data_IF_128435700655
#
_entry.id   IF_128435700655
#
_cell.length_a   1.000
_cell.length_b   1.000
_cell.length_c   1.000
_cell.angle_alpha   90.00
_cell.angle_beta   90.00
_cell.angle_gamma   90.00
#
_symmetry.space_group_name_H-M   'P 1'
#
loop_
_entity.id
_entity.type
_entity.pdbx_description
1 polymer ?
#
# COMPACT_ATOMS: atom_id res chain seq x y z
N UNK A 1 22.62 -63.74 -12.41
CA UNK A 1 22.29 -62.85 -12.92
C UNK A 1 20.95 -62.48 -12.93
N UNK A 2 20.73 -61.47 -11.93
CA UNK A 2 19.86 -60.36 -11.66
C UNK A 2 19.76 -59.73 -10.42
N UNK A 3 20.61 -58.29 -10.46
CA UNK A 3 20.58 -57.05 -9.49
C UNK A 3 18.99 -56.54 -9.25
N UNK A 4 18.88 -56.47 -7.95
CA UNK A 4 18.13 -55.86 -7.38
C UNK A 4 18.19 -54.47 -6.95
N UNK A 5 18.45 -53.25 -7.43
CA UNK A 5 18.83 -52.05 -6.93
C UNK A 5 17.85 -51.63 -6.34
N UNK A 6 17.54 -51.37 -5.03
CA UNK A 6 16.60 -50.88 -4.40
C UNK A 6 17.26 -48.83 -4.71
N UNK A 7 16.24 -48.27 -4.99
CA UNK A 7 16.23 -46.77 -5.53
C UNK A 7 15.64 -45.76 -3.67
N UNK A 8 16.67 -45.69 -2.81
CA UNK A 8 15.80 -44.99 -1.80
C UNK A 8 15.69 -43.74 -2.15
N UNK A 9 14.24 -43.20 -2.66
CA UNK A 9 14.51 -41.56 -2.64
C UNK A 9 13.83 -41.09 -1.35
N UNK A 10 14.55 -40.46 -1.18
CA UNK A 10 14.87 -39.04 0.15
C UNK A 10 13.98 -37.85 -0.63
N UNK A 11 12.82 -37.81 -0.16
CA UNK A 11 12.09 -36.56 -0.54
C UNK A 11 12.83 -35.97 0.82
N UNK A 12 13.19 -34.90 0.21
CA UNK A 12 13.43 -33.54 1.54
C UNK A 12 12.29 -33.09 0.78
N UNK A 13 11.40 -33.04 2.71
CA UNK A 13 10.27 -32.23 2.49
C UNK A 13 10.52 -30.93 2.95
N UNK A 14 10.44 -30.05 2.75
CA UNK A 14 10.17 -28.56 2.38
C UNK A 14 9.77 -28.14 3.28
N UNK A 15 9.89 -28.09 4.68
CA UNK A 15 9.40 -27.30 5.64
C UNK A 15 9.70 -25.99 5.38
N UNK A 16 7.94 -25.00 4.92
CA UNK A 16 7.17 -23.85 5.13
C UNK A 16 7.76 -23.45 6.34
N UNK A 17 8.47 -22.86 6.88
CA UNK A 17 8.37 -22.29 7.82
C UNK A 17 7.66 -20.79 7.75
N UNK A 18 6.22 -21.40 8.69
CA UNK A 18 5.37 -19.73 8.91
C UNK A 18 6.40 -19.03 10.12
N UNK A 19 6.76 -17.97 9.77
CA UNK A 19 7.49 -17.14 10.57
C UNK A 19 6.76 -17.14 12.08
N UNK A 20 6.64 -17.83 12.73
CA UNK A 20 6.79 -17.94 14.82
C UNK A 20 7.60 -16.42 15.04
N UNK A 21 6.23 -15.54 15.28
CA UNK A 21 7.06 -14.36 15.77
C UNK A 21 7.72 -14.35 17.03
N UNK A 22 8.91 -13.64 17.14
CA UNK A 22 10.11 -14.38 18.36
C UNK A 22 9.84 -14.04 19.32
N UNK A 23 10.42 -14.84 20.67
CA UNK A 23 9.92 -14.67 21.87
C UNK A 23 11.09 -13.36 22.46
N UNK A 24 10.20 -12.85 23.02
CA UNK A 24 10.95 -11.14 23.21
C UNK A 24 10.62 -11.37 24.76
N UNK A 25 12.20 -10.49 25.46
CA UNK A 25 11.56 -9.95 26.89
C UNK A 25 10.81 -8.46 26.92
N UNK A 26 10.63 -8.62 28.18
CA UNK A 26 9.49 -7.52 28.55
C UNK A 26 9.75 -5.94 28.12
N UNK A 27 11.13 -5.60 28.05
CA UNK A 27 11.76 -4.19 28.00
C UNK A 27 11.63 -4.02 25.96
N UNK A 28 11.50 -5.13 25.25
CA UNK A 28 11.55 -5.17 24.05
C UNK A 28 9.70 -5.22 23.65
N UNK A 29 9.04 -5.92 24.39
CA UNK A 29 7.82 -5.52 24.24
C UNK A 29 7.18 -4.43 24.46
N UNK A 30 7.73 -3.70 25.56
CA UNK A 30 6.90 -2.20 25.69
C UNK A 30 7.84 -1.60 24.71
N UNK A 31 8.82 -1.16 24.42
CA UNK A 31 9.36 -0.72 22.78
C UNK A 31 7.99 -0.47 22.06
N UNK A 32 8.05 -2.15 21.42
CA UNK A 32 6.74 -2.44 20.73
C UNK A 32 5.68 -1.54 21.06
N UNK A 33 5.46 -1.84 21.62
CA UNK A 33 3.72 -1.10 22.63
C UNK A 33 4.19 0.77 22.19
N UNK A 34 5.38 1.46 22.67
CA UNK A 34 5.58 1.84 22.56
C UNK A 34 5.45 3.31 20.84
N UNK A 35 6.55 2.15 20.11
CA UNK A 35 6.34 2.50 18.56
C UNK A 35 4.82 2.17 18.10
N UNK A 36 3.75 1.21 18.39
CA UNK A 36 2.29 1.25 18.56
C UNK A 36 1.86 2.42 18.53
N UNK A 37 2.10 2.94 19.61
CA UNK A 37 1.13 3.89 20.44
C UNK A 37 1.36 5.34 19.93
N UNK A 38 2.65 5.28 19.16
CA UNK A 38 2.73 6.61 18.21
C UNK A 38 2.37 6.74 17.11
N UNK A 39 1.80 5.27 16.40
CA UNK A 39 0.57 5.70 15.08
C UNK A 39 -0.87 6.08 15.38
N UNK A 40 -0.71 6.30 16.90
CA UNK A 40 -2.02 6.86 17.47
C UNK A 40 -2.01 8.17 16.58
N UNK A 41 -3.43 8.38 15.84
CA UNK A 41 -3.97 9.57 15.42
C UNK A 41 -2.92 9.75 13.91
N UNK A 42 -2.10 9.28 13.26
CA UNK A 42 -1.32 9.43 12.74
C UNK A 42 -2.07 9.19 11.03
N UNK A 43 -3.06 8.16 11.33
CA UNK A 43 -4.13 7.50 9.84
C UNK A 43 -5.21 8.76 9.90
N UNK A 44 -5.93 8.84 10.98
CA UNK A 44 -6.94 10.14 11.61
C UNK A 44 -6.49 11.61 10.80
N UNK A 45 -5.22 11.79 10.59
CA UNK A 45 -4.77 13.12 10.40
C UNK A 45 -4.83 12.94 8.78
N UNK A 46 -4.50 12.12 8.71
CA UNK A 46 -4.78 11.77 6.75
C UNK A 46 -6.53 11.94 6.83
N UNK A 47 -7.49 11.49 7.10
CA UNK A 47 -8.57 11.30 6.76
C UNK A 47 -8.86 12.71 7.50
N UNK A 48 -8.16 14.07 7.75
CA UNK A 48 -8.90 15.17 8.19
C UNK A 48 -8.27 16.14 6.78
N UNK A 49 -8.11 15.59 5.55
CA UNK A 49 -7.94 16.06 3.92
C UNK A 49 -7.37 17.46 3.77
N UNK A 50 -6.31 18.21 4.86
CA UNK A 50 -5.83 19.45 4.63
C UNK A 50 -4.39 19.02 4.02
N UNK A 51 -4.51 18.39 3.15
CA UNK A 51 -2.56 18.40 2.35
C UNK A 51 -2.41 19.57 1.52
N UNK A 52 -2.87 20.61 1.57
CA UNK A 52 -3.05 21.81 0.13
C UNK A 52 -2.24 22.90 1.33
N UNK A 53 -2.05 22.30 2.79
CA UNK A 53 -1.04 23.10 3.56
C UNK A 53 0.34 22.19 3.58
N UNK A 54 1.23 23.28 3.62
CA UNK A 54 2.90 22.74 3.16
C UNK A 54 3.35 22.13 4.53
N UNK A 55 2.37 23.29 5.33
CA UNK A 55 2.95 23.24 7.16
C UNK A 55 2.16 21.74 7.50
N UNK A 56 0.69 21.42 6.99
CA UNK A 56 0.71 19.88 7.33
C UNK A 56 1.12 19.05 6.85
N UNK A 57 1.65 19.36 5.67
CA UNK A 57 2.37 18.18 4.76
C UNK A 57 3.86 17.58 5.19
N UNK A 58 4.53 18.81 5.62
CA UNK A 58 6.12 19.00 6.58
C UNK A 58 6.06 17.93 8.05
N UNK A 59 4.56 18.53 8.63
CA UNK A 59 4.35 17.96 10.06
C UNK A 59 4.17 15.96 10.07
N UNK A 60 3.11 15.86 8.93
CA UNK A 60 2.78 14.48 8.38
C UNK A 60 3.99 13.75 8.21
N UNK A 61 4.97 14.20 6.95
CA UNK A 61 5.91 13.74 6.99
C UNK A 61 7.01 13.42 8.19
N UNK A 62 7.39 14.33 8.89
CA UNK A 62 8.17 14.23 9.83
C UNK A 62 7.43 13.19 11.12
N UNK A 63 6.33 13.02 11.10
CA UNK A 63 5.93 12.53 12.13
C UNK A 63 5.76 11.13 11.44
N UNK A 64 5.88 10.79 10.48
CA UNK A 64 5.96 9.56 9.97
C UNK A 64 7.29 9.11 9.69
N UNK A 65 8.10 9.80 9.65
CA UNK A 65 10.04 9.20 9.74
C UNK A 65 10.02 8.65 10.72
N UNK A 66 9.51 9.82 12.03
CA UNK A 66 9.50 9.22 13.61
C UNK A 66 9.15 8.08 13.84
N UNK A 67 7.73 7.73 13.43
CA UNK A 67 7.07 6.45 13.81
C UNK A 67 7.88 5.60 12.72
N UNK A 68 8.32 5.18 11.53
CA UNK A 68 9.16 4.36 10.66
C UNK A 68 10.34 4.28 11.55
N UNK A 69 11.16 5.12 11.61
CA UNK A 69 12.50 4.64 12.24
C UNK A 69 11.85 4.27 13.66
N UNK A 70 10.83 4.41 14.63
CA UNK A 70 10.58 3.50 15.48
C UNK A 70 10.71 2.16 15.76
N UNK A 71 9.88 1.73 14.64
CA UNK A 71 9.53 0.45 13.86
C UNK A 71 10.99 -0.63 13.43
N UNK A 72 11.94 0.68 12.90
CA UNK A 72 12.91 -0.15 12.25
C UNK A 72 13.87 -0.52 13.73
N UNK A 73 14.45 0.14 14.24
CA UNK A 73 15.12 0.88 15.09
C UNK A 73 14.82 -0.39 16.57
N UNK A 74 13.08 -1.30 16.55
CA UNK A 74 12.91 -2.15 17.15
C UNK A 74 13.95 -3.68 17.42
N UNK A 75 14.17 -3.94 18.57
CA UNK A 75 15.06 -5.72 18.91
C UNK A 75 14.96 -6.00 18.83
N UNK A 76 13.87 -6.32 18.70
CA UNK A 76 12.72 -7.38 18.64
C UNK A 76 11.49 -7.13 17.69
N UNK A 77 11.10 -7.27 16.35
CA UNK A 77 10.33 -7.07 15.30
C UNK A 77 9.58 -8.02 15.55
N UNK A 78 8.61 -8.34 15.60
CA UNK A 78 7.29 -9.01 14.89
C UNK A 78 6.85 -8.80 13.99
N UNK A 79 6.04 -9.82 13.21
CA UNK A 79 5.25 -9.81 11.65
C UNK A 79 4.00 -8.42 12.10
N UNK A 80 3.27 -8.03 13.50
CA UNK A 80 2.91 -6.90 13.36
C UNK A 80 3.94 -5.75 13.66
N UNK A 81 4.90 -5.47 13.92
CA UNK A 81 5.31 -4.22 14.14
C UNK A 81 6.06 -3.73 12.41
N UNK A 82 6.56 -4.74 11.87
CA UNK A 82 6.98 -4.92 10.61
C UNK A 82 5.43 -4.47 9.61
N UNK A 83 4.79 -4.99 9.78
CA UNK A 83 3.86 -4.70 8.59
C UNK A 83 3.25 -3.41 8.96
N UNK A 84 3.09 -3.00 10.84
CA UNK A 84 3.23 -1.35 10.74
C UNK A 84 3.71 -0.25 10.24
N UNK A 85 4.79 -0.66 10.60
CA UNK A 85 5.78 0.40 10.01
C UNK A 85 5.55 -0.11 8.29
N UNK A 86 5.93 -0.81 7.41
CA UNK A 86 5.27 -0.79 5.92
C UNK A 86 3.97 0.08 5.88
N UNK A 87 3.27 -0.15 6.45
CA UNK A 87 1.98 0.47 6.34
C UNK A 87 2.10 2.20 6.77
N UNK A 88 2.44 2.72 7.19
CA UNK A 88 3.03 3.97 7.88
C UNK A 88 3.90 4.34 6.39
N UNK A 89 5.06 4.03 6.03
CA UNK A 89 5.78 3.98 4.84
C UNK A 89 4.78 3.98 3.29
N UNK A 90 3.79 3.39 3.04
CA UNK A 90 3.11 3.17 2.09
C UNK A 90 1.84 4.13 2.27
N UNK A 91 1.52 5.10 3.51
CA UNK A 91 0.73 5.57 3.34
C UNK A 91 1.26 7.06 3.12
N UNK A 92 2.20 7.47 4.04
CA UNK A 92 3.48 8.42 3.48
C UNK A 92 3.86 8.67 2.46
N UNK A 93 4.41 7.43 1.59
CA UNK A 93 4.79 7.19 -0.16
C UNK A 93 3.84 7.94 -1.29
N UNK A 94 2.46 7.30 -0.75
CA UNK A 94 1.12 7.69 -1.16
C UNK A 94 0.88 9.04 -0.96
N UNK A 95 0.53 9.64 -0.13
CA UNK A 95 0.67 11.16 -0.10
C UNK A 95 1.42 11.69 -0.73
N UNK A 96 2.99 11.74 -0.61
CA UNK A 96 3.79 12.74 -0.94
C UNK A 96 3.13 12.44 -2.96
N UNK A 97 3.23 11.08 -3.37
CA UNK A 97 2.36 11.02 -4.70
C UNK A 97 1.51 11.46 -5.47
N UNK A 98 0.51 11.74 -4.62
CA UNK A 98 -0.16 12.27 -5.00
C UNK A 98 -0.06 13.68 -4.88
N UNK A 99 0.30 14.46 -3.88
CA UNK A 99 0.56 15.67 -4.16
C UNK A 99 1.55 16.30 -5.03
N UNK A 100 2.48 15.58 -4.89
CA UNK A 100 3.61 16.31 -5.79
C UNK A 100 3.88 15.95 -7.21
N UNK A 101 3.46 15.31 -7.64
CA UNK A 101 3.22 14.40 -9.21
C UNK A 101 2.48 14.65 -10.19
N UNK A 102 0.84 14.78 -9.21
CA UNK A 102 -0.65 14.67 -9.80
C UNK A 102 -0.95 16.11 -9.75
N UNK A 103 -0.57 17.48 -8.54
CA UNK A 103 -1.37 18.17 -8.35
C UNK A 103 -2.02 19.13 -9.83
N UNK A 104 -1.01 18.94 -10.84
CA UNK A 104 -1.61 19.90 -12.05
C UNK A 104 -2.71 18.92 -12.56
N UNK A 105 -2.57 17.59 -12.73
CA UNK A 105 -3.55 16.62 -13.31
C UNK A 105 -4.97 16.44 -12.44
N UNK A 106 -4.73 16.68 -10.84
CA UNK A 106 -5.65 16.57 -10.09
C UNK A 106 -6.73 18.06 -10.13
N UNK A 107 -6.19 19.08 -10.31
CA UNK A 107 -6.74 20.32 -10.70
C UNK A 107 -7.86 19.93 -11.92
N UNK A 108 -7.20 19.87 -12.90
CA UNK A 108 -7.85 19.56 -13.87
C UNK A 108 -9.14 18.01 -14.15
N UNK A 109 -8.72 17.20 -12.93
CA UNK A 109 -9.50 16.17 -13.21
C UNK A 109 -10.59 16.63 -11.77
N UNK A 110 -10.81 17.28 -10.99
CA UNK A 110 -11.38 18.22 -9.96
C UNK A 110 -12.13 19.27 -11.01
N UNK A 111 -11.77 19.70 -11.67
CA UNK A 111 -12.33 20.83 -12.63
C UNK A 111 -13.77 20.30 -13.68
N UNK A 112 -13.27 18.80 -13.81
CA UNK A 112 -13.93 17.61 -14.85
C UNK A 112 -15.21 17.11 -14.25
N UNK A 113 -15.06 17.13 -12.50
CA UNK A 113 -15.77 16.97 -11.95
C UNK A 113 -16.67 15.79 -12.12
N UNK A 114 -15.89 14.73 -12.34
CA UNK A 114 -17.04 12.99 -12.90
C UNK A 114 -16.50 12.27 -11.39
N UNK A 115 -17.57 11.41 -11.70
CA UNK A 115 -18.13 10.38 -10.66
C UNK A 115 -16.89 9.52 -10.40
N UNK A 116 -16.10 9.52 -11.00
CA UNK A 116 -14.93 7.97 -11.28
C UNK A 116 -13.67 8.65 -10.10
N UNK A 117 -13.25 10.35 -10.60
CA UNK A 117 -12.60 11.09 -9.26
C UNK A 117 -13.33 10.93 -8.30
N UNK A 118 -13.91 11.32 -8.21
CA UNK A 118 -14.53 11.88 -6.63
C UNK A 118 -14.79 10.08 -6.32
N UNK A 119 -15.57 9.35 -6.45
CA UNK A 119 -15.34 7.95 -6.17
C UNK A 119 -14.20 7.19 -5.53
N UNK A 120 -13.10 7.48 -6.38
CA UNK A 120 -11.85 6.75 -6.24
C UNK A 120 -11.71 6.53 -4.97
N UNK A 121 -11.81 5.91 -4.33
CA UNK A 121 -10.52 5.97 -2.56
C UNK A 121 -9.84 5.00 -2.51
N UNK A 122 -8.29 5.06 -2.50
CA UNK A 122 -7.16 3.98 -2.64
C UNK A 122 -7.56 3.65 -1.16
N UNK A 123 -7.64 4.37 -0.18
CA UNK A 123 -7.94 3.92 1.37
C UNK A 123 -9.56 2.96 1.45
N UNK A 124 -10.43 2.84 0.72
CA UNK A 124 -11.53 2.55 1.18
C UNK A 124 -11.73 0.90 1.95
N UNK A 125 -10.69 0.60 2.08
CA UNK A 125 -10.25 -0.72 2.63
C UNK A 125 -9.83 -0.66 4.26
N UNK A 126 -9.52 0.61 4.44
CA UNK A 126 -8.72 0.83 5.95
C UNK A 126 -9.47 1.90 6.77
N UNK A 127 -9.84 1.54 8.44
CA UNK A 127 -10.25 2.42 8.79
C UNK A 127 -9.70 4.06 8.86
N UNK A 128 -10.34 4.76 9.97
CA UNK A 128 -9.21 6.06 10.53
C UNK A 128 -8.35 5.68 11.79
N UNK A 129 -8.24 4.55 12.26
CA UNK A 129 -7.24 3.93 12.80
C UNK A 129 -6.04 3.55 11.86
N UNK A 130 -5.71 2.97 10.78
CA UNK A 130 -5.27 2.18 9.85
C UNK A 130 -5.44 0.55 9.83
N UNK A 131 -6.61 0.17 10.45
CA UNK A 131 -7.22 -1.35 9.96
C UNK A 131 -7.65 -1.44 9.38
N UNK A 132 -7.01 -2.81 8.27
CA UNK A 132 -7.88 -3.73 7.20
C UNK A 132 -9.42 -3.60 7.81
N UNK A 133 -10.50 -3.25 7.57
CA UNK A 133 -11.49 -4.30 7.89
C UNK A 133 -12.15 -5.03 7.47
N UNK A 134 -12.72 -6.24 8.71
CA UNK A 134 -12.50 -7.36 8.65
C UNK A 134 -13.20 -8.22 7.70
N UNK A 135 -14.87 -7.33 6.80
CA UNK A 135 -15.21 -8.14 5.61
C UNK A 135 -14.16 -7.45 4.31
N UNK A 136 -13.22 -7.48 4.21
CA UNK A 136 -12.93 -6.88 3.15
C UNK A 136 -12.18 -8.52 2.65
N UNK A 137 -13.03 -8.68 1.35
CA UNK A 137 -11.91 -9.06 0.43
C UNK A 137 -10.73 -8.97 -0.71
N UNK A 138 -9.63 -8.83 -0.77
CA UNK A 138 -8.67 -8.66 -1.13
C UNK A 138 -8.94 -8.95 -2.57
N UNK A 139 -9.52 -9.62 -3.05
CA UNK A 139 -9.43 -9.88 -4.75
C UNK A 139 -10.77 -8.62 -5.37
N UNK A 140 -11.31 -7.88 -4.55
CA UNK A 140 -12.56 -7.34 -4.98
C UNK A 140 -11.51 -6.29 -5.89
N UNK A 141 -10.93 -5.32 -3.88
CA UNK A 141 -10.50 -4.55 -3.89
C UNK A 141 -8.97 -4.36 -5.19
N UNK A 142 -8.52 -5.26 -5.53
CA UNK A 142 -7.52 -5.41 -6.52
C UNK A 142 -8.08 -5.27 -7.82
N UNK A 143 -9.50 -5.69 -8.12
CA UNK A 143 -9.85 -5.51 -9.70
C UNK A 143 -10.30 -4.30 -9.84
N UNK A 144 -11.07 -3.68 -8.60
CA UNK A 144 -11.72 -2.20 -8.66
C UNK A 144 -10.84 -1.33 -8.47
N UNK A 145 -9.39 -1.46 -8.03
CA UNK A 145 -8.31 -0.37 -7.42
C UNK A 145 -8.17 0.87 -8.09
N UNK A 146 -8.29 1.00 -9.42
CA UNK A 146 -8.59 2.42 -9.75
C UNK A 146 -9.99 2.84 -10.45
N UNK A 147 -10.86 2.26 -9.66
CA UNK A 147 -12.08 2.57 -10.26
C UNK A 147 -12.70 1.37 -10.73
N UNK A 148 -14.19 1.63 -11.38
CA UNK A 148 -15.16 0.58 -11.79
C UNK A 148 -14.39 0.69 -13.66
N UNK A 149 -13.93 -0.20 -14.32
CA UNK A 149 -13.52 -0.86 -15.75
C UNK A 149 -12.28 0.41 -15.22
N UNK A 150 -11.41 0.35 -14.61
CA UNK A 150 -10.28 1.36 -14.43
C UNK A 150 -10.32 3.02 -14.97
N UNK A 151 -11.30 3.34 -14.37
CA UNK A 151 -12.07 4.78 -15.06
C UNK A 151 -11.26 5.41 -14.67
N UNK A 152 -10.29 5.51 -13.19
CA UNK A 152 -8.85 6.66 -12.81
C UNK A 152 -7.92 6.53 -14.09
N UNK A 153 -7.32 5.03 -14.89
CA UNK A 153 -6.48 5.04 -16.02
C UNK A 153 -7.70 5.97 -17.59
N UNK A 154 -8.28 5.87 -17.78
CA UNK A 154 -9.33 6.36 -18.98
C UNK A 154 -9.15 8.06 -18.36
N UNK A 155 -9.75 8.54 -17.29
CA UNK A 155 -9.78 9.95 -16.95
C UNK A 155 -8.50 10.49 -17.02
N UNK A 156 -7.28 10.15 -16.56
CA UNK A 156 -6.20 10.60 -16.44
C UNK A 156 -5.29 10.87 -17.66
N UNK A 157 -5.62 9.80 -18.69
CA UNK A 157 -5.27 9.65 -19.63
C UNK A 157 -5.64 10.48 -21.03
N UNK A 158 -7.10 10.98 -20.79
CA UNK A 158 -7.83 11.55 -21.36
C UNK A 158 -7.61 12.73 -21.11
N UNK A 159 -7.69 13.34 -19.58
CA UNK A 159 -7.93 14.71 -19.47
C UNK A 159 -6.07 15.75 -18.97
N UNK A 160 -5.35 14.63 -18.93
CA UNK A 160 -4.42 15.07 -18.18
C UNK A 160 -2.77 14.40 -19.27
N UNK A 161 -2.52 13.32 -19.17
CA UNK A 161 -1.41 12.68 -20.14
C UNK A 161 -1.10 10.81 -19.84
N UNK A 162 -1.00 10.57 -20.61
CA UNK A 162 0.02 8.88 -20.70
C UNK A 162 1.29 8.96 -19.10
N UNK A 163 1.97 10.04 -19.49
CA UNK A 163 3.20 9.77 -18.42
C UNK A 163 2.47 10.00 -17.22
N UNK A 164 1.53 11.04 -17.09
CA UNK A 164 0.50 11.56 -15.76
C UNK A 164 0.00 9.78 -15.38
N UNK A 165 -0.19 9.24 -15.86
CA UNK A 165 -1.19 7.98 -15.68
C UNK A 165 0.27 7.02 -15.18
N UNK A 166 1.36 7.03 -16.06
CA UNK A 166 2.55 6.29 -15.68
C UNK A 166 3.13 6.26 -14.22
N UNK A 167 3.04 8.10 -13.75
CA UNK A 167 3.41 8.45 -12.71
C UNK A 167 2.22 8.00 -11.45
N UNK A 168 1.06 8.54 -11.61
CA UNK A 168 -0.25 8.26 -10.35
C UNK A 168 0.16 6.06 -10.61
N UNK A 169 -0.23 5.65 -11.19
CA UNK A 169 0.06 4.30 -11.22
C UNK A 169 1.06 3.50 -11.15
N UNK A 170 2.59 4.19 -10.65
CA UNK A 170 3.55 3.74 -10.44
C UNK A 170 3.87 3.67 -8.79
N UNK A 171 2.95 5.02 -8.15
CA UNK A 171 2.86 4.87 -6.69
C UNK A 171 1.69 4.45 -6.41
N UNK A 172 0.13 4.93 -6.85
CA UNK A 172 -0.80 4.42 -5.69
C UNK A 172 -0.77 2.61 -6.51
N UNK A 173 -0.14 2.05 -7.25
CA UNK A 173 0.38 0.66 -7.41
C UNK A 173 1.15 0.32 -6.06
N UNK A 174 1.91 1.20 -5.39
CA UNK A 174 2.51 0.35 -4.12
C UNK A 174 2.29 0.11 -3.44
N UNK A 175 1.21 1.38 -3.37
CA UNK A 175 -0.04 1.13 -1.60
C UNK A 175 -0.84 0.23 -1.81
N UNK A 176 -1.47 -0.77 -2.84
CA UNK A 176 -2.37 -1.91 -3.12
C UNK A 176 -1.53 -2.92 -3.33
N UNK A 177 -0.30 -3.01 -3.60
CA UNK A 177 0.85 -4.20 -3.13
C UNK A 177 0.94 -4.26 -1.88
N UNK A 178 1.24 -3.24 -1.01
CA UNK A 178 1.88 -3.15 -0.06
C UNK A 178 0.73 -3.42 1.32
N UNK A 179 -0.40 -2.86 1.16
CA UNK A 179 -1.42 -2.52 1.60
C UNK A 179 -2.64 -3.71 2.19
N UNK A 180 -2.90 -4.37 0.62
CA UNK A 180 -3.95 -5.21 -0.07
C UNK A 180 -3.59 -6.14 -0.76
N UNK A 181 -1.77 -6.34 -0.76
CA UNK A 181 -1.37 -7.62 -1.67
C UNK A 181 -1.94 -7.71 -2.71
N UNK A 182 -2.13 -6.34 -3.34
CA UNK A 182 -2.84 -6.91 -5.29
C UNK A 182 -1.40 -7.35 -5.91
N UNK A 183 -1.75 -7.80 -7.20
CA UNK A 183 -0.66 -8.37 -8.04
C UNK A 183 -1.08 -7.45 -9.12
N UNK A 184 -0.48 -6.36 -9.62
CA UNK A 184 -0.94 -5.27 -10.45
C UNK A 184 0.39 -6.15 -11.76
N UNK A 185 1.29 -6.74 -11.83
CA UNK A 185 1.79 -7.05 -12.99
C UNK A 185 1.40 -7.38 -14.17
N UNK A 186 0.17 -8.01 -14.12
CA UNK A 186 -0.78 -8.86 -15.10
C UNK A 186 -2.09 -7.93 -15.60
N UNK A 187 -2.56 -6.98 -15.00
CA UNK A 187 -3.64 -6.22 -15.01
C UNK A 187 -4.22 -5.24 -16.36
N UNK A 188 -2.68 -4.46 -16.56
CA UNK A 188 -2.20 -3.94 -17.08
C UNK A 188 -1.77 -4.08 -18.72
N UNK A 189 -1.85 -4.72 -19.98
CA UNK A 189 -2.25 -5.03 -20.78
C UNK A 189 -1.92 -3.60 -21.29
N UNK A 190 -1.14 -2.53 -22.00
CA UNK A 190 -1.35 -1.53 -22.89
C UNK A 190 -2.32 -1.38 -23.54
N UNK A 191 -3.59 -0.50 -24.12
CA UNK A 191 -4.60 -0.72 -24.59
C UNK A 191 -3.70 -1.32 -25.98
N UNK A 192 -3.73 -2.37 -26.82
CA UNK A 192 -3.07 -2.47 -28.46
C UNK A 192 -4.33 -1.23 -29.00
N UNK A 193 -3.39 -0.53 -29.81
CA UNK A 193 -4.01 0.99 -30.26
C UNK A 193 -5.09 0.34 -31.78
N UNK A 194 -6.47 0.64 -31.25
CA UNK A 194 -7.89 -0.01 -32.22
C UNK A 194 -7.23 1.48 -33.12
N UNK A 195 -6.57 1.05 -33.80
CA UNK A 195 -6.44 1.94 -35.41
C UNK A 195 -7.81 1.65 -35.66
N UNK A 196 -8.82 3.00 -35.52
CA UNK A 196 -9.81 2.95 -36.62
C UNK A 196 -9.94 3.98 -36.97
#
# INVERSE_FOLDING_TARGET
>A
MTSSTLLLILTASVVLFAFEDPQCTRWQKNLSTLCLSKTSGYFRKFHEHSFDNPAVMSHFNTTSEEIIKCFHDLPCPTSLTIKMGNRIGAYRDTMFALTDSFVKCAKTLESHNSDCYYSWDPFMAVDVDGRILENFDNRDVCKTYFGPMDCMRHEIVEYCTIDAWKSFKKRAKEFGERIYGCDFRGIFTPPTRYNR
#
